data_IF_459299159202
#
_entry.id   IF_459299159202
#
_cell.length_a   1.000
_cell.length_b   1.000
_cell.length_c   1.000
_cell.angle_alpha   90.00
_cell.angle_beta   90.00
_cell.angle_gamma   90.00
#
_symmetry.space_group_name_H-M   'P 1'
#
loop_
_entity.id
_entity.type
_entity.pdbx_description
1 polymer ?
#
# COMPACT_ATOMS: atom_id res chain seq x y z
N UNK A 1 0.66 -19.98 -13.53
CA UNK A 1 2.05 -19.37 -13.16
C UNK A 1 2.40 -19.88 -11.16
N UNK A 2 3.62 -20.32 -11.25
CA UNK A 2 4.48 -20.37 -10.05
C UNK A 2 5.49 -19.17 -9.46
N UNK A 3 5.46 -18.57 -8.76
CA UNK A 3 6.19 -17.64 -8.31
C UNK A 3 7.49 -18.27 -7.66
N UNK A 4 8.51 -17.59 -7.67
CA UNK A 4 9.59 -18.08 -7.00
C UNK A 4 9.75 -17.74 -5.17
N UNK A 5 9.67 -18.45 -4.44
CA UNK A 5 9.75 -18.37 -2.91
C UNK A 5 11.52 -17.84 -3.14
N UNK A 6 11.56 -16.02 -2.37
CA UNK A 6 12.70 -16.00 -2.14
C UNK A 6 13.03 -16.16 -0.43
N UNK A 7 12.25 -15.51 0.07
CA UNK A 7 12.44 -15.54 1.85
C UNK A 7 11.06 -15.75 2.11
N UNK A 8 11.17 -16.26 3.27
CA UNK A 8 10.17 -16.16 4.38
C UNK A 8 10.76 -15.62 5.95
N UNK A 9 9.97 -15.20 6.78
CA UNK A 9 10.23 -14.76 8.16
C UNK A 9 9.32 -15.13 9.16
N UNK A 10 9.16 -15.71 9.87
CA UNK A 10 8.40 -16.03 11.44
C UNK A 10 8.50 -15.06 11.87
N UNK A 11 7.18 -14.26 12.03
CA UNK A 11 7.16 -12.84 12.99
C UNK A 11 6.20 -13.06 14.01
N UNK A 12 5.73 -11.87 15.46
CA UNK A 12 4.73 -12.41 16.09
C UNK A 12 3.68 -11.50 15.04
N UNK A 13 2.54 -12.26 15.37
CA UNK A 13 1.30 -11.45 14.36
C UNK A 13 1.26 -9.79 13.62
N UNK A 14 1.39 -10.20 12.82
CA UNK A 14 1.46 -9.01 11.98
C UNK A 14 0.14 -8.62 11.62
N UNK A 15 0.26 -6.60 12.10
CA UNK A 15 -1.06 -5.77 11.54
C UNK A 15 -0.99 -5.48 10.24
N UNK A 16 0.67 -4.73 9.92
CA UNK A 16 0.57 -4.08 8.71
C UNK A 16 2.10 -4.07 7.98
N UNK A 17 2.26 -4.12 6.87
CA UNK A 17 3.18 -4.16 6.11
C UNK A 17 3.44 -3.20 4.90
N UNK A 18 4.40 -2.76 5.30
CA UNK A 18 4.34 -1.11 4.37
C UNK A 18 6.44 -1.27 4.05
N UNK A 19 6.50 -0.16 3.26
CA UNK A 19 7.88 -0.21 2.74
C UNK A 19 8.31 1.07 3.20
N UNK A 20 9.72 0.39 3.62
CA UNK A 20 10.70 1.07 4.29
C UNK A 20 11.93 1.95 3.59
N UNK A 21 11.50 3.03 3.42
CA UNK A 21 12.45 4.17 2.56
C UNK A 21 13.71 3.54 2.30
N UNK A 22 14.44 3.24 1.72
CA UNK A 22 15.35 2.74 1.21
C UNK A 22 16.27 1.91 2.52
N UNK A 23 15.68 1.10 2.88
CA UNK A 23 15.71 -0.21 3.46
C UNK A 23 15.13 -1.63 3.27
N UNK A 24 13.78 -1.74 2.74
CA UNK A 24 13.33 -2.76 2.65
C UNK A 24 11.84 -2.49 3.33
N UNK A 25 11.45 -3.98 4.13
CA UNK A 25 10.06 -3.58 4.95
C UNK A 25 9.82 -3.28 5.88
N UNK A 26 8.40 -2.62 6.91
CA UNK A 26 8.51 -2.82 8.02
C UNK A 26 7.52 -3.09 8.03
N UNK A 27 7.27 -4.07 9.34
CA UNK A 27 6.52 -4.75 9.78
C UNK A 27 5.73 -4.28 11.40
N UNK A 28 4.19 -4.12 11.39
CA UNK A 28 4.00 -3.59 12.68
C UNK A 28 3.24 -4.65 13.06
N UNK A 29 3.29 -5.20 14.40
CA UNK A 29 2.30 -6.04 15.46
C UNK A 29 1.28 -6.11 15.80
N UNK A 30 0.42 -7.07 15.86
CA UNK A 30 -0.93 -6.99 16.26
C UNK A 30 -1.31 -6.78 18.05
N UNK A 31 -0.31 -6.97 18.46
CA UNK A 31 -0.54 -7.60 19.93
C UNK A 31 0.25 -6.70 20.78
N UNK A 32 1.30 -6.17 19.95
CA UNK A 32 2.44 -5.35 20.37
C UNK A 32 2.28 -4.07 20.25
N UNK A 33 3.32 -2.72 21.07
CA UNK A 33 3.71 -1.77 20.62
C UNK A 33 4.93 -1.89 19.73
N UNK A 34 4.97 -2.87 18.90
CA UNK A 34 6.44 -2.69 18.44
C UNK A 34 6.57 -3.14 17.30
N UNK A 35 6.90 -2.92 16.41
CA UNK A 35 7.66 -3.05 14.61
C UNK A 35 8.76 -3.68 14.49
N UNK A 36 9.51 -4.05 13.44
CA UNK A 36 10.28 -4.75 13.00
C UNK A 36 10.71 -4.39 11.25
N UNK A 37 12.24 -3.81 11.58
CA UNK A 37 12.28 -3.50 9.76
C UNK A 37 13.43 -4.68 9.53
N UNK A 38 13.11 -4.96 8.49
CA UNK A 38 13.25 -6.03 7.05
C UNK A 38 14.28 -5.32 6.20
N UNK A 39 15.25 -6.08 5.58
CA UNK A 39 15.60 -6.02 4.12
C UNK A 39 15.27 -6.31 3.44
N UNK A 40 15.26 -5.60 2.04
CA UNK A 40 15.19 -6.40 0.69
C UNK A 40 14.65 -7.93 0.96
N UNK A 41 15.52 -8.80 1.43
CA UNK A 41 15.74 -10.22 1.23
C UNK A 41 15.29 -10.67 2.45
N UNK A 42 14.24 -10.02 3.25
CA UNK A 42 13.51 -10.22 4.88
C UNK A 42 14.59 -10.58 6.00
N UNK A 43 15.57 -10.41 6.06
CA UNK A 43 16.63 -10.23 7.25
C UNK A 43 15.99 -8.90 7.84
N UNK A 44 16.00 -9.63 9.47
CA UNK A 44 15.74 -8.65 10.41
C UNK A 44 17.49 -7.78 10.59
N UNK A 45 16.51 -6.34 10.26
CA UNK A 45 17.81 -5.13 10.65
C UNK A 45 17.37 -4.75 11.99
N UNK A 46 16.53 -4.54 12.35
CA UNK A 46 15.61 -4.17 13.46
C UNK A 46 14.67 -4.54 14.30
N UNK A 47 14.75 -4.17 15.79
CA UNK A 47 13.32 -4.48 15.94
C UNK A 47 13.35 -3.52 17.20
N UNK A 48 11.94 -2.96 17.36
CA UNK A 48 12.05 -1.36 18.83
C UNK A 48 10.57 -1.52 18.84
N UNK A 49 10.30 -1.32 20.41
CA UNK A 49 9.21 -0.67 20.55
C UNK A 49 9.08 0.11 20.42
N UNK A 50 7.73 0.53 19.71
CA UNK A 50 7.14 1.85 19.09
C UNK A 50 6.92 2.30 20.82
N UNK A 51 7.59 3.55 20.79
CA UNK A 51 7.33 4.42 22.20
C UNK A 51 6.69 5.26 22.55
N UNK A 52 5.10 4.31 21.92
CA UNK A 52 3.74 5.08 22.42
C UNK A 52 3.20 4.61 22.98
N UNK A 53 2.12 5.25 23.54
CA UNK A 53 1.29 5.33 24.45
C UNK A 53 -0.35 3.77 24.12
N UNK A 54 -0.59 4.12 23.25
CA UNK A 54 -1.29 3.27 22.31
C UNK A 54 -1.02 1.76 21.98
N UNK A 55 -1.99 0.95 21.73
CA UNK A 55 -1.34 -0.38 20.97
C UNK A 55 -2.12 -0.19 19.52
N UNK A 56 -2.69 0.56 19.27
CA UNK A 56 -2.76 0.87 17.85
C UNK A 56 -1.83 2.07 17.50
N UNK A 57 -0.63 2.02 16.47
CA UNK A 57 -0.57 2.93 15.76
C UNK A 57 -0.18 2.28 14.32
N UNK A 58 -0.04 3.69 13.47
CA UNK A 58 0.78 3.55 12.58
C UNK A 58 1.65 4.17 12.59
N UNK A 59 2.95 3.26 11.16
CA UNK A 59 4.29 3.75 11.34
C UNK A 59 5.07 3.59 10.12
N UNK A 60 5.88 4.76 10.18
CA UNK A 60 6.88 4.50 8.95
C UNK A 60 8.09 4.85 9.10
N UNK A 61 8.81 4.04 8.39
CA UNK A 61 10.22 3.78 8.56
C UNK A 61 11.35 4.65 7.35
N UNK A 62 12.37 5.13 7.58
CA UNK A 62 13.61 5.23 6.76
C UNK A 62 15.00 5.05 7.22
N UNK A 63 15.99 4.88 6.51
CA UNK A 63 17.50 4.55 6.70
C UNK A 63 17.92 5.42 8.03
N UNK A 64 17.17 6.31 8.21
CA UNK A 64 17.47 6.74 10.11
C UNK A 64 16.70 7.11 11.07
N UNK A 65 15.30 7.73 10.43
CA UNK A 65 14.14 7.62 11.54
C UNK A 65 13.35 6.63 11.48
N UNK A 66 12.59 6.83 12.51
CA UNK A 66 10.95 5.86 12.42
C UNK A 66 10.21 7.19 13.08
N UNK A 67 8.90 7.03 12.43
CA UNK A 67 7.79 7.64 12.69
C UNK A 67 6.82 6.68 13.28
N UNK A 68 6.07 6.88 14.72
CA UNK A 68 4.58 6.46 14.72
C UNK A 68 4.10 7.06 14.96
N UNK A 69 2.56 7.25 14.72
CA UNK A 69 1.48 7.85 14.90
C UNK A 69 0.16 7.06 15.42
N UNK A 70 -0.75 7.77 16.40
CA UNK A 70 -1.35 7.06 17.00
C UNK A 70 -2.95 8.57 17.04
N UNK A 71 -4.00 8.57 17.90
CA UNK A 71 -4.98 9.21 17.99
C UNK A 71 -4.72 10.31 18.97
N UNK A 72 -3.54 9.80 19.77
CA UNK A 72 -3.49 11.09 20.72
C UNK A 72 -1.72 11.74 20.62
N UNK A 73 -1.01 10.76 19.55
CA UNK A 73 0.35 10.98 19.33
C UNK A 73 1.05 10.86 18.21
N UNK A 74 2.17 12.15 17.92
CA UNK A 74 3.39 11.47 16.85
C UNK A 74 4.41 11.61 17.40
N UNK A 75 5.42 10.65 17.16
CA UNK A 75 6.80 9.96 17.98
C UNK A 75 7.65 9.90 17.01
N UNK A 76 9.08 10.56 16.92
CA UNK A 76 9.98 10.38 15.82
C UNK A 76 10.98 9.24 16.86
N UNK A 77 11.82 8.30 16.10
CA UNK A 77 13.12 8.10 16.85
C UNK A 77 13.95 7.79 16.33
N UNK A 78 15.38 8.06 16.72
CA UNK A 78 16.37 7.56 15.70
C UNK A 78 16.39 6.02 15.34
N UNK A 79 17.49 5.63 14.66
CA UNK A 79 17.23 4.17 14.07
C UNK A 79 17.87 2.82 15.20
N UNK A 80 18.18 3.79 16.72
CA UNK A 80 18.11 2.62 17.84
C UNK A 80 17.20 2.76 18.31
N UNK A 81 15.87 3.70 18.13
CA UNK A 81 14.25 3.83 19.02
C UNK A 81 14.91 4.61 20.09
N UNK A 82 15.68 5.43 20.02
CA UNK A 82 15.36 6.67 20.74
C UNK A 82 14.53 7.78 20.63
N UNK A 83 13.89 8.10 21.56
CA UNK A 83 12.92 9.50 20.81
C UNK A 83 13.50 10.73 20.73
N UNK A 84 13.66 11.50 19.54
CA UNK A 84 14.54 12.36 19.12
C UNK A 84 12.67 13.56 19.21
N UNK A 85 12.14 13.65 18.86
CA UNK A 85 10.99 14.47 19.08
C UNK A 85 9.62 13.71 19.77
N UNK A 86 8.53 14.61 20.05
CA UNK A 86 7.26 14.22 20.03
C UNK A 86 6.26 15.12 19.90
N UNK A 87 4.94 15.03 19.26
CA UNK A 87 3.66 15.95 19.23
C UNK A 87 2.71 15.03 19.75
N UNK A 88 2.16 15.86 20.59
CA UNK A 88 0.63 15.47 21.04
C UNK A 88 -0.53 16.12 19.99
N UNK A 89 -1.66 15.51 19.58
CA UNK A 89 -2.45 15.92 19.31
C UNK A 89 -3.65 14.78 19.94
N UNK A 90 -4.74 15.81 19.77
CA UNK A 90 -5.93 14.66 19.87
C UNK A 90 -6.55 14.56 18.79
N UNK A 91 -7.23 13.54 18.54
CA UNK A 91 -8.30 13.14 17.38
C UNK A 91 -9.60 12.47 18.01
N UNK A 92 -10.70 12.37 18.23
CA UNK A 92 -11.78 12.61 18.72
C UNK A 92 -12.23 10.61 17.91
N UNK A 93 -12.40 9.96 18.95
CA UNK A 93 -12.36 8.69 18.74
C UNK A 93 -13.94 8.18 18.65
N UNK A 94 -15.03 9.10 18.72
CA UNK A 94 -16.31 8.81 18.70
C UNK A 94 -16.55 9.15 16.64
N UNK A 95 -17.44 7.72 16.18
CA UNK A 95 -18.29 8.25 15.36
C UNK A 95 -17.62 7.70 14.19
N UNK A 96 -16.34 7.52 13.64
CA UNK A 96 -15.85 7.13 12.87
C UNK A 96 -14.28 6.50 12.68
N UNK A 97 -14.06 5.51 11.50
CA UNK A 97 -12.66 4.71 11.82
C UNK A 97 -11.58 5.66 11.09
N UNK A 98 -11.35 6.60 11.54
CA UNK A 98 -10.38 7.21 10.86
C UNK A 98 -9.36 7.28 12.07
N UNK A 99 -8.36 6.62 11.48
CA UNK A 99 -6.62 6.68 11.61
C UNK A 99 -6.23 7.71 10.88
N UNK A 100 -4.91 8.45 11.90
CA UNK A 100 -4.31 9.42 11.30
C UNK A 100 -2.83 8.26 10.57
N UNK A 101 -2.41 8.75 9.65
CA UNK A 101 -1.37 7.74 9.50
C UNK A 101 0.06 8.53 8.75
N UNK A 102 1.48 8.38 8.44
CA UNK A 102 2.44 8.82 8.35
C UNK A 102 3.27 8.35 7.32
N UNK A 103 3.68 8.86 6.53
CA UNK A 103 5.01 8.23 5.56
C UNK A 103 6.39 8.92 5.57
N UNK A 104 7.30 8.65 6.04
CA UNK A 104 8.52 9.46 6.04
C UNK A 104 9.43 8.53 4.37
N UNK A 105 9.81 9.73 3.95
CA UNK A 105 10.51 9.87 2.60
C UNK A 105 11.95 9.73 2.83
N UNK A 106 12.40 9.24 1.57
CA UNK A 106 14.00 9.23 1.37
C UNK A 106 14.58 10.81 1.70
N UNK A 107 13.70 11.96 1.49
CA UNK A 107 14.90 12.82 1.82
C UNK A 107 14.56 13.55 3.42
N UNK A 108 13.37 12.60 4.28
CA UNK A 108 13.99 12.87 5.45
C UNK A 108 12.55 14.07 5.81
N UNK A 109 11.93 13.65 5.11
CA UNK A 109 10.74 14.88 5.24
C UNK A 109 9.21 13.78 5.68
N UNK A 110 9.05 13.86 6.95
CA UNK A 110 8.07 13.11 7.59
C UNK A 110 6.40 13.46 6.95
N UNK A 111 5.88 13.16 6.47
CA UNK A 111 4.14 13.46 5.95
C UNK A 111 3.59 12.49 6.73
N UNK A 112 2.08 13.91 7.62
CA UNK A 112 1.78 13.14 8.60
C UNK A 112 0.02 13.62 8.19
N UNK A 113 -0.77 12.77 7.47
CA UNK A 113 -2.67 12.74 7.45
C UNK A 113 -2.85 12.97 8.80
N UNK A 114 -3.39 14.06 9.27
CA UNK A 114 -4.53 14.39 10.39
C UNK A 114 -5.76 14.35 10.08
N UNK A 115 -7.06 13.38 10.68
CA UNK A 115 -8.14 13.55 10.05
C UNK A 115 -9.11 14.39 10.83
N UNK A 116 -8.47 14.91 12.13
CA UNK A 116 -9.25 15.99 12.38
C UNK A 116 -9.76 17.18 11.60
N UNK A 117 -8.53 17.20 11.28
CA UNK A 117 -9.01 18.94 10.42
C UNK A 117 -8.73 18.56 8.76
N UNK A 118 -8.81 17.72 8.56
CA UNK A 118 -8.76 16.70 6.99
C UNK A 118 -7.19 17.47 6.54
N UNK A 119 -6.27 17.40 7.17
CA UNK A 119 -4.71 17.91 7.01
C UNK A 119 -3.93 16.79 7.22
N UNK A 120 -2.71 17.68 5.54
CA UNK A 120 -1.81 17.12 5.15
C UNK A 120 -0.54 17.68 5.74
N UNK A 121 0.34 17.50 6.70
CA UNK A 121 1.54 18.38 7.32
C UNK A 121 2.69 17.29 7.22
N UNK A 122 3.39 18.48 6.81
CA UNK A 122 4.86 18.01 6.57
C UNK A 122 5.68 18.18 7.29
N UNK A 123 6.84 17.33 7.97
CA UNK A 123 7.59 17.60 9.29
C UNK A 123 9.15 17.43 8.68
N UNK A 124 9.95 18.31 9.40
CA UNK A 124 11.75 17.52 9.46
C UNK A 124 11.77 16.72 9.88
N UNK A 125 11.94 15.94 9.93
CA UNK A 125 12.21 14.12 10.44
C UNK A 125 13.14 14.28 11.86
N UNK A 126 14.33 14.59 11.83
CA UNK A 126 14.99 14.96 12.67
C UNK A 126 14.79 15.48 13.32
N UNK A 127 14.33 16.54 13.22
CA UNK A 127 13.84 18.43 13.87
C UNK A 127 12.51 18.28 14.46
N UNK A 128 11.82 17.92 14.32
CA UNK A 128 10.23 18.17 14.34
C UNK A 128 9.76 19.36 13.39
N UNK A 129 10.32 20.28 13.49
CA UNK A 129 10.01 21.17 12.41
C UNK A 129 8.92 21.20 11.50
N UNK A 130 7.58 21.70 11.64
CA UNK A 130 6.94 21.65 10.57
C UNK A 130 6.85 22.74 9.93
N UNK A 131 6.89 22.36 8.68
CA UNK A 131 7.59 22.63 7.11
C UNK A 131 6.19 23.19 6.63
N UNK A 132 5.52 22.78 6.93
CA UNK A 132 4.21 23.47 6.09
C UNK A 132 2.99 22.57 6.39
N UNK A 133 1.48 22.88 5.88
CA UNK A 133 0.15 22.35 6.50
C UNK A 133 -0.87 22.49 5.24
N UNK A 134 -1.64 21.69 4.94
CA UNK A 134 -2.26 21.63 3.64
C UNK A 134 -3.62 21.11 4.31
N UNK A 135 -4.53 21.79 4.40
CA UNK A 135 -6.28 21.43 4.30
C UNK A 135 -6.07 20.48 3.10
N UNK A 136 -7.46 19.45 3.10
CA UNK A 136 -7.38 18.18 2.32
C UNK A 136 -9.14 18.88 2.05
N UNK A 137 -9.64 18.78 0.96
CA UNK A 137 -11.40 19.25 0.67
C UNK A 137 -11.67 17.74 0.69
N UNK A 138 -11.08 16.71 1.06
CA UNK A 138 -11.37 14.83 1.94
C UNK A 138 -12.73 15.04 2.40
N UNK A 139 -13.43 14.06 2.91
CA UNK A 139 -14.50 14.04 3.92
C UNK A 139 -13.62 12.83 4.96
N UNK A 140 -12.94 13.37 5.51
CA UNK A 140 -12.03 12.49 6.63
C UNK A 140 -11.65 11.10 7.07
N UNK A 141 -11.26 10.31 6.54
CA UNK A 141 -11.19 9.14 6.34
C UNK A 141 -9.88 8.73 6.86
N UNK A 142 -9.71 6.85 6.74
CA UNK A 142 -8.10 6.24 6.39
C UNK A 142 -7.45 6.88 5.48
N UNK A 143 -6.16 7.35 5.93
CA UNK A 143 -5.29 7.65 4.90
C UNK A 143 -4.07 6.19 4.18
N UNK A 144 -3.80 6.49 3.22
CA UNK A 144 -2.86 5.16 2.60
C UNK A 144 -1.87 6.08 2.18
N UNK A 145 -0.31 6.11 2.29
CA UNK A 145 0.47 6.72 1.15
C UNK A 145 0.91 5.47 0.76
N UNK A 146 1.01 6.73 -1.14
CA UNK A 146 1.76 5.69 -2.19
C UNK A 146 3.17 6.55 -2.01
N UNK A 147 4.00 6.11 -1.75
CA UNK A 147 5.46 6.98 -2.61
C UNK A 147 5.64 6.78 -4.50
N UNK A 148 5.88 7.88 -4.49
CA UNK A 148 5.83 8.33 -6.06
C UNK A 148 7.64 7.83 -6.64
N UNK A 149 7.89 7.00 -7.40
CA UNK A 149 9.42 6.60 -7.88
C UNK A 149 10.40 7.76 -7.93
N UNK A 150 9.78 9.10 -7.93
CA UNK A 150 10.65 9.83 -8.40
C UNK A 150 11.74 10.85 -7.09
N UNK A 151 10.83 9.91 -5.64
CA UNK A 151 11.19 10.14 -4.77
C UNK A 151 10.98 11.71 -3.79
N UNK A 152 10.30 12.73 -4.80
CA UNK A 152 9.76 13.41 -4.59
C UNK A 152 8.16 13.50 -4.48
N UNK A 153 7.39 13.31 -5.33
CA UNK A 153 6.06 13.03 -4.64
C UNK A 153 5.44 12.14 -4.01
N UNK A 154 4.35 12.47 -3.50
CA UNK A 154 3.28 11.27 -2.59
C UNK A 154 2.38 11.09 -3.31
N UNK A 155 1.64 10.28 -3.57
CA UNK A 155 0.19 9.59 -3.65
C UNK A 155 -0.40 9.46 -2.05
N UNK A 156 -2.02 9.97 -2.34
CA UNK A 156 -2.29 10.15 -0.40
C UNK A 156 -3.81 9.34 -0.85
N UNK A 157 -4.26 8.39 -0.41
CA UNK A 157 -5.86 8.17 -0.74
C UNK A 157 -6.39 8.65 1.15
N UNK A 158 -7.41 9.11 0.79
CA UNK A 158 -8.12 9.25 1.68
C UNK A 158 -9.80 8.41 2.13
N UNK A 159 -9.78 7.45 2.65
CA UNK A 159 -10.97 6.82 2.18
C UNK A 159 -11.91 6.71 3.09
N UNK A 160 -13.30 6.98 2.50
CA UNK A 160 -14.49 7.86 3.50
C UNK A 160 -15.89 7.05 3.69
N UNK A 161 -15.16 5.51 3.92
CA UNK A 161 -15.93 4.62 3.82
C UNK A 161 -16.99 4.07 2.78
N UNK A 162 -18.19 4.50 2.84
CA UNK A 162 -19.05 3.95 1.39
C UNK A 162 -19.07 5.76 0.20
N UNK A 163 -18.79 6.88 0.81
CA UNK A 163 -18.25 7.40 -0.20
C UNK A 163 -17.24 7.77 -0.59
N UNK A 164 -17.55 8.86 -2.01
CA UNK A 164 -15.97 8.66 -2.99
C UNK A 164 -15.24 8.76 -2.34
N UNK A 165 -13.99 7.59 -2.45
CA UNK A 165 -12.77 8.46 -1.77
C UNK A 165 -11.90 9.49 -2.59
N UNK A 166 -10.89 9.95 -1.61
CA UNK A 166 -10.29 11.46 -2.73
C UNK A 166 -8.59 10.31 -2.90
N UNK A 167 -7.86 10.74 -3.93
CA UNK A 167 -6.82 10.91 -3.77
C UNK A 167 -6.22 11.92 -4.57
N UNK A 168 -4.87 12.01 -3.67
CA UNK A 168 -4.16 13.56 -3.78
C UNK A 168 -2.59 12.86 -4.67
N UNK A 169 -2.14 13.58 -5.02
CA UNK A 169 -0.75 14.03 -5.20
C UNK A 169 0.04 15.02 -4.77
N UNK A 170 0.59 15.09 -3.99
CA UNK A 170 1.52 15.93 -2.80
C UNK A 170 2.87 15.83 -3.05
N UNK A 171 3.54 17.04 -2.63
CA UNK A 171 4.92 17.27 -3.24
C UNK A 171 5.06 18.87 -2.14
N UNK A 172 6.74 18.71 -1.39
CA UNK A 172 6.92 19.70 -1.04
C UNK A 172 8.06 20.35 -1.93
N UNK A 173 7.54 22.31 -2.08
CA UNK A 173 8.37 22.66 -3.31
C UNK A 173 8.24 24.29 -2.16
N UNK A 174 9.72 24.77 -2.18
CA UNK A 174 9.92 25.82 -1.00
C UNK A 174 9.37 26.19 -0.26
N UNK A 175 9.35 25.15 0.48
CA UNK A 175 8.88 24.86 1.61
C UNK A 175 7.31 24.94 2.33
N UNK A 176 7.29 24.70 0.66
CA UNK A 176 5.07 24.32 0.99
C UNK A 176 4.84 23.62 0.15
N UNK A 177 3.66 22.93 0.39
CA UNK A 177 3.25 21.89 0.45
C UNK A 177 1.74 21.87 -1.00
N UNK A 178 2.71 21.69 -1.83
CA UNK A 178 1.44 21.53 -3.22
C UNK A 178 0.83 20.59 -3.65
N UNK A 179 -0.41 20.16 -4.23
CA UNK A 179 -1.18 19.41 -4.42
C UNK A 179 -2.01 19.37 -5.66
N UNK A 180 -2.16 18.02 -6.11
CA UNK A 180 -3.63 18.05 -7.07
C UNK A 180 -4.60 16.97 -6.45
N UNK A 181 -5.64 16.75 -7.23
CA UNK A 181 -6.23 15.49 -7.20
C UNK A 181 -6.10 14.59 -8.30
N UNK A 182 -5.67 13.32 -7.62
CA UNK A 182 -5.78 12.67 -9.07
C UNK A 182 -7.35 11.52 -8.92
N UNK A 183 -8.25 11.93 -10.13
CA UNK A 183 -8.83 10.80 -10.36
C UNK A 183 -9.58 9.54 -10.42
N UNK A 184 -10.15 8.86 -9.92
CA UNK A 184 -10.04 7.71 -10.20
C UNK A 184 -10.48 7.18 -8.33
N UNK A 185 -11.28 5.99 -7.88
CA UNK A 185 -11.51 5.47 -6.76
C UNK A 185 -10.43 5.40 -5.65
N UNK A 186 -10.20 4.01 -6.12
CA UNK A 186 -8.94 4.13 -4.46
C UNK A 186 -7.57 3.99 -5.84
N UNK A 187 -6.65 4.71 -5.22
CA UNK A 187 -5.04 5.17 -5.89
C UNK A 187 -3.95 4.16 -4.88
N UNK A 188 -3.44 3.35 -5.85
CA UNK A 188 -3.03 1.95 -5.14
C UNK A 188 -1.55 1.56 -5.60
N UNK A 189 -1.12 2.58 -5.99
CA UNK A 189 0.40 2.79 -6.30
C UNK A 189 0.75 3.64 -7.79
N UNK A 190 2.26 3.21 -8.26
CA UNK A 190 2.29 4.58 -9.34
C UNK A 190 3.53 3.03 -10.00
N UNK A 191 3.79 3.31 -11.10
CA UNK A 191 4.37 2.43 -12.40
C UNK A 191 5.69 3.00 -11.93
N UNK A 192 6.76 2.77 -12.50
CA UNK A 192 8.08 2.83 -12.17
C UNK A 192 8.56 3.76 -12.59
N UNK A 193 8.38 4.36 -13.80
CA UNK A 193 8.25 5.94 -14.97
C UNK A 193 7.63 6.95 -13.85
N UNK A 194 6.54 6.71 -13.12
CA UNK A 194 5.88 7.32 -12.53
C UNK A 194 4.79 7.83 -13.25
N UNK A 195 4.56 7.79 -14.33
CA UNK A 195 3.69 8.83 -15.49
C UNK A 195 2.26 8.14 -15.33
N UNK A 196 1.71 6.24 -14.84
CA UNK A 196 0.91 6.07 -14.78
C UNK A 196 0.66 5.56 -13.31
N UNK A 197 -0.51 5.50 -12.67
CA UNK A 197 -0.90 4.72 -11.41
C UNK A 197 -2.09 3.48 -11.51
N UNK A 198 -1.93 3.19 -10.44
CA UNK A 198 -2.90 1.84 -10.30
C UNK A 198 -4.62 2.37 -9.66
N UNK A 199 -5.72 2.25 -9.90
CA UNK A 199 -6.94 2.62 -9.45
C UNK A 199 -7.72 1.75 -9.17
N UNK A 200 -7.91 1.71 -8.02
CA UNK A 200 -8.65 -0.06 -7.93
C UNK A 200 -10.08 0.39 -8.01
N UNK A 201 -11.28 -0.89 -7.80
CA UNK A 201 -12.39 -0.57 -7.57
C UNK A 201 -13.39 -0.10 -6.19
N UNK A 202 -14.30 1.11 -6.09
CA UNK A 202 -14.47 1.06 -4.57
C UNK A 202 -15.89 1.39 -4.80
N UNK A 203 -16.77 0.66 -3.61
CA UNK A 203 -18.11 1.39 -3.51
C UNK A 203 -18.74 0.44 -5.10
N UNK A 204 -19.50 1.42 -5.65
CA UNK A 204 -20.16 0.99 -6.87
C UNK A 204 -19.85 0.60 -7.96
N UNK A 205 -17.84 1.24 -7.90
CA UNK A 205 -17.00 1.36 -9.11
C UNK A 205 -16.66 -0.56 -9.08
N UNK A 206 -16.47 -0.81 -10.02
CA UNK A 206 -15.92 -2.10 -10.05
C UNK A 206 -15.43 -2.07 -11.17
N UNK A 207 -14.58 -1.18 -11.51
CA UNK A 207 -13.47 -1.20 -12.47
C UNK A 207 -11.84 -1.23 -11.86
N UNK A 208 -11.26 -2.02 -11.88
CA UNK A 208 -9.76 -1.44 -11.99
C UNK A 208 -9.00 -0.91 -13.47
N UNK A 209 -8.01 0.18 -13.29
CA UNK A 209 -7.16 0.85 -13.81
C UNK A 209 -6.57 1.24 -13.91
N UNK A 210 -5.72 1.56 -15.14
CA UNK A 210 -4.32 2.08 -15.49
C UNK A 210 -4.75 3.80 -15.61
N UNK A 211 -4.14 4.99 -15.13
CA UNK A 211 -4.47 6.20 -15.39
C UNK A 211 -3.47 7.05 -15.93
N UNK A 212 -2.82 7.98 -16.04
CA UNK A 212 -2.32 8.74 -16.30
C UNK A 212 -2.26 10.05 -15.21
N UNK A 213 -0.64 10.14 -14.71
CA UNK A 213 -0.67 10.43 -13.69
C UNK A 213 -0.84 12.46 -13.73
N UNK A 214 -0.53 12.54 -15.01
CA UNK A 214 -0.03 14.57 -15.59
C UNK A 214 -2.09 15.01 -15.77
N UNK A 215 -2.73 13.24 -15.89
CA UNK A 215 -4.05 14.39 -16.49
C UNK A 215 -5.25 13.12 -16.02
N UNK A 216 -5.40 12.03 -15.08
CA UNK A 216 -5.96 11.45 -14.76
C UNK A 216 -6.45 10.69 -15.29
N UNK A 217 -6.41 10.10 -17.11
CA UNK A 217 -6.95 9.89 -18.00
C UNK A 217 -6.99 8.47 -17.94
N UNK A 218 -7.66 7.21 -17.93
CA UNK A 218 -7.97 6.18 -18.39
C UNK A 218 -7.15 5.70 -19.44
N UNK A 219 -5.96 5.46 -19.18
CA UNK A 219 -5.39 4.45 -20.56
C UNK A 219 -5.87 3.17 -20.27
N UNK A 220 -6.58 2.57 -19.97
CA UNK A 220 -7.20 0.84 -19.89
C UNK A 220 -7.99 0.65 -18.64
N UNK A 221 -9.26 0.51 -18.45
CA UNK A 221 -9.65 -0.12 -17.60
C UNK A 221 -10.76 -1.28 -17.67
N UNK A 222 -10.75 -1.79 -17.08
CA UNK A 222 -11.70 -3.32 -16.52
C UNK A 222 -12.53 -3.92 -15.46
N UNK A 223 -13.83 -4.20 -15.60
CA UNK A 223 -14.82 -4.30 -14.78
C UNK A 223 -14.35 -6.04 -14.48
N UNK A 224 -14.72 -6.05 -13.39
CA UNK A 224 -14.74 -7.23 -12.59
C UNK A 224 -14.99 -8.60 -13.55
N UNK A 225 -16.37 -8.71 -13.79
CA UNK A 225 -16.54 -9.63 -14.99
C UNK A 225 -16.12 -9.89 -16.29
N UNK A 226 -15.10 -8.80 -16.68
CA UNK A 226 -14.41 -8.72 -17.75
C UNK A 226 -13.20 -9.99 -17.51
N UNK A 227 -12.43 -8.96 -16.22
CA UNK A 227 -11.12 -9.89 -15.94
C UNK A 227 -11.92 -11.39 -15.91
N UNK A 228 -12.42 -11.93 -14.62
CA UNK A 228 -12.96 -12.69 -14.17
C UNK A 228 -13.81 -14.55 -15.84
N UNK A 229 -13.54 -13.43 -16.81
CA UNK A 229 -14.49 -13.92 -17.98
C UNK A 229 -14.09 -15.61 -17.83
N UNK A 230 -13.11 -16.14 -17.62
CA UNK A 230 -12.88 -17.86 -17.46
C UNK A 230 -13.29 -18.38 -16.52
N UNK A 231 -13.97 -17.85 -15.42
CA UNK A 231 -14.95 -18.59 -14.17
C UNK A 231 -15.91 -19.47 -14.06
N UNK A 232 -16.94 -18.56 -15.22
CA UNK A 232 -18.42 -18.74 -15.16
C UNK A 232 -18.96 -18.61 -13.97
N UNK A 233 -18.76 -18.29 -12.88
CA UNK A 233 -19.29 -18.03 -11.69
C UNK A 233 -19.29 -16.37 -11.27
N UNK A 234 -20.91 -16.08 -11.47
CA UNK A 234 -20.56 -14.70 -11.19
C UNK A 234 -20.47 -14.00 -9.80
N UNK A 235 -20.55 -14.57 -8.72
CA UNK A 235 -20.34 -14.19 -7.14
C UNK A 235 -18.74 -13.81 -6.63
N UNK A 236 -17.41 -14.01 -7.91
CA UNK A 236 -16.21 -13.29 -7.54
C UNK A 236 -16.43 -11.95 -8.33
N UNK A 237 -16.01 -11.11 -6.51
CA UNK A 237 -15.47 -9.89 -6.18
C UNK A 237 -14.10 -9.54 -6.38
N UNK A 238 -13.75 -8.65 -7.44
CA UNK A 238 -12.84 -8.28 -7.29
C UNK A 238 -12.05 -7.32 -5.68
N UNK A 239 -11.56 -7.86 -4.76
CA UNK A 239 -11.26 -7.52 -3.53
C UNK A 239 -10.19 -6.05 -3.78
N UNK A 240 -10.58 -5.17 -2.71
CA UNK A 240 -9.66 -3.61 -2.76
C UNK A 240 -7.82 -4.33 -2.66
N UNK A 241 -7.68 -5.32 -2.50
CA UNK A 241 -6.80 -5.75 -2.77
C UNK A 241 -5.87 -6.20 -3.88
N UNK A 242 -4.79 -5.18 -4.57
CA UNK A 242 -4.03 -5.66 -5.39
C UNK A 242 -2.46 -4.81 -5.18
N UNK A 243 -1.87 -5.33 -6.03
CA UNK A 243 -0.16 -4.72 -6.04
C UNK A 243 0.26 -4.10 -7.47
N UNK A 244 0.74 -3.15 -7.85
CA UNK A 244 1.81 -3.07 -8.92
C UNK A 244 2.74 -3.81 -8.48
N UNK A 245 2.85 -5.09 -9.10
CA UNK A 245 4.26 -5.70 -9.50
C UNK A 245 5.25 -5.33 -9.62
N UNK A 246 4.96 -4.84 -10.92
CA UNK A 246 5.89 -4.27 -12.10
C UNK A 246 5.68 -3.88 -12.91
N UNK A 247 6.52 -3.10 -14.18
CA UNK A 247 5.72 -2.22 -14.88
C UNK A 247 4.52 -2.87 -15.79
N UNK A 248 5.23 -4.18 -16.08
CA UNK A 248 4.21 -5.24 -16.93
C UNK A 248 2.96 -5.81 -16.28
N UNK A 249 2.59 -5.87 -14.59
CA UNK A 249 2.25 -6.72 -14.09
C UNK A 249 1.16 -6.30 -12.46
N UNK A 250 0.07 -6.69 -12.41
CA UNK A 250 -0.77 -5.88 -11.49
C UNK A 250 -0.98 -7.73 -11.24
N UNK A 251 -0.91 -7.95 -9.56
CA UNK A 251 -1.24 -8.79 -8.83
C UNK A 251 -2.72 -8.34 -8.40
N UNK A 252 -3.73 -8.95 -8.30
CA UNK A 252 -5.08 -8.88 -7.88
C UNK A 252 -5.38 -9.74 -6.64
N UNK A 253 -6.07 -9.45 -5.80
CA UNK A 253 -6.71 -10.58 -4.93
C UNK A 253 -8.60 -10.82 -5.27
N UNK A 254 -8.23 -11.96 -5.56
CA UNK A 254 -10.40 -12.26 -6.02
C UNK A 254 -10.94 -13.54 -4.57
N UNK A 255 -11.88 -12.45 -4.14
CA UNK A 255 -12.17 -13.82 -3.26
C UNK A 255 -13.26 -14.56 -3.81
N UNK A 256 -13.17 -15.62 -3.21
CA UNK A 256 -14.01 -16.86 -4.48
C UNK A 256 -15.03 -17.77 -3.59
N UNK A 257 -15.23 -17.32 -2.46
CA UNK A 257 -16.50 -17.87 -1.69
C UNK A 257 -17.48 -16.14 -0.87
N UNK A 258 -18.32 -16.78 -0.62
CA UNK A 258 -19.49 -16.20 0.25
C UNK A 258 -18.50 -16.22 1.68
N UNK A 259 -18.42 -16.94 1.99
CA UNK A 259 -17.82 -17.26 3.61
C UNK A 259 -15.95 -16.28 4.34
N UNK A 260 -15.55 -15.86 2.60
CA UNK A 260 -14.48 -15.12 2.92
C UNK A 260 -13.26 -15.08 3.19
N UNK A 261 -12.63 -16.77 3.11
CA UNK A 261 -11.74 -17.59 3.58
C UNK A 261 -10.62 -17.69 2.32
N UNK A 262 -11.17 -17.28 1.02
CA UNK A 262 -10.06 -17.88 0.12
C UNK A 262 -9.66 -16.36 -0.97
N UNK A 263 -8.73 -16.26 -0.79
CA UNK A 263 -8.19 -15.31 -2.17
C UNK A 263 -7.46 -16.36 -3.19
N UNK A 264 -7.76 -15.78 -3.98
CA UNK A 264 -6.81 -16.39 -5.30
C UNK A 264 -6.34 -15.12 -5.85
N UNK A 265 -5.39 -15.32 -6.13
CA UNK A 265 -4.18 -14.23 -6.92
C UNK A 265 -4.26 -14.15 -8.30
N UNK A 266 -4.03 -13.44 -9.29
CA UNK A 266 -4.50 -13.17 -10.53
C UNK A 266 -3.32 -12.62 -10.90
N UNK A 267 -2.71 -12.71 -11.98
CA UNK A 267 -1.53 -11.69 -12.72
C UNK A 267 -2.35 -11.22 -14.16
N UNK A 268 -2.70 -9.82 -13.57
CA UNK A 268 -2.71 -9.26 -14.80
C UNK A 268 -1.66 -8.21 -15.67
N UNK A 269 -1.73 -8.38 -16.92
CA UNK A 269 -0.92 -7.27 -17.72
C UNK A 269 -1.62 -5.58 -17.35
N UNK A 270 -0.28 -5.09 -16.76
CA UNK A 270 -1.08 -3.14 -17.06
C UNK A 270 -1.20 -2.59 -18.42
N UNK A 271 -0.68 -3.50 -19.66
CA UNK A 271 -1.20 -2.77 -20.61
C UNK A 271 -2.32 -3.07 -20.67
N UNK A 272 -3.28 -3.74 -20.63
CA UNK A 272 -4.58 -4.42 -21.25
C UNK A 272 -5.64 -4.75 -19.81
N UNK A 273 -5.16 -4.84 -18.81
CA UNK A 273 -5.31 -5.49 -17.13
C UNK A 273 -6.62 -6.76 -18.08
N UNK A 274 -5.74 -7.31 -18.72
CA UNK A 274 -6.31 -8.65 -18.85
C UNK A 274 -5.33 -9.85 -17.93
N UNK A 275 -6.49 -11.12 -17.90
CA UNK A 275 -5.66 -12.04 -17.26
C UNK A 275 -4.69 -12.76 -18.35
N UNK A 276 -3.55 -12.86 -17.31
CA UNK A 276 -2.41 -13.45 -17.55
C UNK A 276 -2.28 -14.80 -16.95
N UNK A 277 -2.32 -14.98 -16.03
CA UNK A 277 -2.27 -16.27 -14.99
C UNK A 277 -2.55 -16.77 -13.73
N UNK A 278 -3.20 -17.43 -13.38
CA UNK A 278 -2.95 -17.43 -11.89
C UNK A 278 -1.86 -18.07 -10.79
N UNK A 279 -1.61 -16.96 -9.83
CA UNK A 279 -0.69 -17.33 -9.35
C UNK A 279 -1.30 -18.87 -8.09
N UNK A 280 -0.15 -19.82 -8.61
CA UNK A 280 -0.06 -20.90 -7.57
C UNK A 280 1.43 -20.75 -6.81
N UNK A 281 1.33 -20.61 -5.54
CA UNK A 281 2.15 -20.97 -4.83
C UNK A 281 2.53 -22.28 -4.13
N UNK A 282 2.12 -23.24 -4.46
CA UNK A 282 2.69 -24.70 -4.05
C UNK A 282 2.79 -24.52 -2.50
N UNK A 283 1.56 -23.85 -2.26
CA UNK A 283 1.50 -24.33 -0.72
C UNK A 283 -0.20 -24.20 -0.31
N UNK A 284 -0.52 -24.92 1.10
CA UNK A 284 -2.11 -25.03 0.95
C UNK A 284 -2.37 -23.32 1.93
N UNK A 285 -2.39 -22.63 0.96
CA UNK A 285 -2.38 -20.98 1.27
C UNK A 285 -3.91 -20.42 1.34
N UNK A 286 -4.58 -20.79 1.79
CA UNK A 286 -5.98 -20.43 2.23
C UNK A 286 -6.22 -19.22 2.81
N UNK A 287 -4.44 -18.44 3.71
CA UNK A 287 -5.23 -17.12 3.70
C UNK A 287 -4.36 -16.19 3.31
N UNK A 288 -3.33 -16.09 2.38
CA UNK A 288 -2.39 -15.09 2.07
C UNK A 288 -2.85 -14.19 1.78
N UNK A 289 -3.14 -13.07 2.38
CA UNK A 289 -3.35 -11.21 2.18
C UNK A 289 -2.18 -11.11 1.27
N UNK A 290 -2.31 -10.40 -0.02
CA UNK A 290 -0.82 -9.10 -0.44
C UNK A 290 -1.16 -8.10 0.61
N UNK A 291 0.49 -8.16 1.04
CA UNK A 291 0.92 -7.24 2.21
C UNK A 291 1.57 -6.30 1.53
N UNK A 292 2.55 -6.12 0.61
CA UNK A 292 3.38 -5.07 0.01
C UNK A 292 4.21 -5.28 -1.47
N UNK A 293 4.28 -4.72 -1.78
CA UNK A 293 5.32 -4.83 -3.25
C UNK A 293 6.35 -3.87 -3.65
N UNK A 294 7.50 -4.31 -3.79
CA UNK A 294 8.38 -3.22 -4.51
C UNK A 294 8.34 -2.88 -5.94
N UNK A 295 7.30 -2.89 -6.69
CA UNK A 295 7.15 -2.53 -8.10
C UNK A 295 8.43 -3.15 -8.49
N UNK A 296 9.64 -3.64 -8.46
CA UNK A 296 10.80 -4.36 -8.94
C UNK A 296 10.24 -6.32 -9.54
N UNK A 297 9.26 -6.58 -9.48
CA UNK A 297 8.32 -8.29 -9.54
C UNK A 297 8.40 -8.63 -8.10
N UNK A 298 8.82 -7.95 -7.15
CA UNK A 298 8.98 -8.71 -6.17
C UNK A 298 7.32 -8.41 -4.91
N UNK A 299 6.98 -9.12 -4.48
CA UNK A 299 5.77 -9.06 -3.90
C UNK A 299 5.60 -9.74 -2.22
N UNK A 300 4.99 -9.41 -0.98
CA UNK A 300 4.86 -9.96 0.24
C UNK A 300 3.29 -10.67 0.04
N UNK A 301 3.36 -11.43 1.00
CA UNK A 301 2.59 -11.66 1.15
C UNK A 301 2.44 -12.43 3.29
N UNK A 302 1.33 -11.98 3.31
CA UNK A 302 0.87 -12.65 5.10
C UNK A 302 0.25 -13.84 4.87
N UNK A 303 1.01 -14.97 5.57
CA UNK A 303 -0.02 -16.19 5.93
C UNK A 303 -0.87 -16.02 7.77
N UNK A 304 -1.82 -17.26 7.52
CA UNK A 304 -2.53 -16.81 8.83
C UNK A 304 -1.63 -17.57 9.97
N UNK A 305 -0.40 -18.26 9.52
CA UNK A 305 0.95 -18.76 10.53
C UNK A 305 1.54 -17.50 11.01
N UNK A 306 1.70 -16.62 10.41
CA UNK A 306 2.06 -15.36 11.02
C UNK A 306 3.21 -15.08 9.77
N UNK A 307 3.57 -16.04 9.17
CA UNK A 307 4.81 -16.04 7.93
C UNK A 307 4.53 -14.78 7.45
N UNK A 308 5.48 -14.19 6.90
CA UNK A 308 5.33 -13.11 5.66
C UNK A 308 6.61 -13.99 5.01
N UNK A 309 6.44 -13.95 3.98
CA UNK A 309 6.66 -14.45 2.69
C UNK A 309 7.02 -14.01 1.28
N UNK A 310 8.20 -13.34 0.71
CA UNK A 310 8.90 -12.43 -0.45
C UNK A 310 8.79 -13.31 -1.69
N UNK A 311 7.97 -13.34 -2.06
CA UNK A 311 7.89 -13.88 -3.76
C UNK A 311 8.39 -13.29 -5.01
N UNK A 312 8.86 -13.65 -6.05
CA UNK A 312 9.24 -12.83 -7.23
C UNK A 312 8.49 -13.49 -8.38
N UNK A 313 8.36 -12.46 -9.06
CA UNK A 313 7.67 -13.15 -10.58
C UNK A 313 9.04 -13.95 -11.24
N UNK A 314 8.68 -15.45 -12.21
CA UNK A 314 9.61 -16.08 -13.05
C UNK A 314 10.36 -15.25 -13.77
N UNK A 315 11.50 -15.80 -14.56
CA UNK A 315 12.00 -14.88 -15.44
C UNK A 315 11.30 -14.88 -16.67
N UNK A 316 10.07 -16.22 -17.05
CA UNK A 316 9.68 -15.66 -18.09
C UNK A 316 8.30 -15.85 -17.49
N UNK A 317 7.59 -14.77 -17.42
CA UNK A 317 6.20 -15.16 -17.68
C UNK A 317 5.49 -15.24 -19.36
N UNK A 318 5.77 -16.56 -19.26
CA UNK A 318 5.29 -16.51 -20.60
C UNK A 318 3.67 -16.40 -21.18
N UNK A 319 3.71 -15.02 -22.36
CA UNK A 319 2.04 -14.62 -23.29
C UNK A 319 2.02 -15.57 -23.50
N UNK A 320 2.19 -16.96 -23.61
CA UNK A 320 1.28 -17.87 -23.96
C UNK A 320 0.22 -18.63 -23.06
N UNK A 321 -0.92 -18.28 -23.63
CA UNK A 321 -2.05 -18.64 -23.08
C UNK A 321 -2.19 -20.15 -23.65
N UNK A 322 -1.84 -21.57 -23.39
CA UNK A 322 -2.39 -22.43 -24.17
C UNK A 322 -3.99 -22.75 -24.35
N UNK A 323 -4.38 -23.07 -25.67
CA UNK A 323 -5.34 -22.91 -25.89
C UNK A 323 -5.72 -21.74 -26.85
N UNK A 324 -5.64 -20.74 -26.95
CA UNK A 324 -6.13 -19.66 -27.86
C UNK A 324 -5.07 -19.41 -28.77
N UNK A 325 -6.01 -20.37 -29.66
CA UNK A 325 -6.25 -20.93 -31.20
C UNK A 325 -6.28 -18.96 -31.40
N UNK A 326 -5.77 -18.55 -32.78
CA UNK A 326 -6.26 -17.64 -33.22
C UNK A 326 -7.55 -18.18 -34.21
N UNK A 327 -8.80 -17.88 -33.74
CA UNK A 327 -9.59 -17.90 -34.79
C UNK A 327 -10.15 -16.61 -35.24
N UNK A 328 -9.36 -16.30 -36.50
CA UNK A 328 -10.10 -15.22 -37.64
C UNK A 328 -10.95 -15.17 -38.01
#
# INVERSE_FOLDING_TARGET
MRPVMIADVALPPVRSISQAAGVGWLVTHAAESSATVLDAGLRIVTRFDAPVRAQRFMASAGQRHLAAVTLDELVVCDHLGQVLWRREHSIPRAGLPCTPNCHLDAQGVLWVYLPTGDELVAYDAATGAELDRARLDSSVGAAYFFPHPDGERLGLHVGMGQDAPLSHLAWLAGGRIHGRDLPGPFLNGFTSAGDRYLALPHGDVAEIAMRTVSTGAIVVARGSTEIEGRTGDSDHRLMEAAALVSDDFVLVAVNTDDDGDFERHLLLSTRSLRWQADVDYDLDMTQNAIAATDGQGRWLTRGPDATVRLWQLPDRVTDEIPGQLDLW
#
